data_IF_589650122395
#
_entry.id   IF_589650122395
#
_cell.length_a   1.000
_cell.length_b   1.000
_cell.length_c   1.000
_cell.angle_alpha   90.00
_cell.angle_beta   90.00
_cell.angle_gamma   90.00
#
_symmetry.space_group_name_H-M   'P 1'
#
loop_
_entity.id
_entity.type
_entity.pdbx_description
1 polymer ?
#
# COMPACT_ATOMS: atom_id res chain seq x y z
N UNK A 1 42.77 11.56 -7.21
CA UNK A 1 42.16 11.27 -5.64
C UNK A 1 41.01 10.76 -6.02
N UNK A 2 40.81 9.24 -5.62
CA UNK A 2 39.66 7.96 -6.17
C UNK A 2 38.99 8.22 -5.27
N UNK A 3 37.70 8.64 -5.87
CA UNK A 3 36.27 8.33 -4.93
C UNK A 3 36.19 7.15 -5.04
N UNK A 4 35.73 7.00 -3.57
CA UNK A 4 35.30 5.57 -2.98
C UNK A 4 34.29 4.94 -3.57
N UNK A 5 34.03 4.26 -3.94
CA UNK A 5 32.84 3.49 -4.19
C UNK A 5 32.13 2.91 -2.62
N UNK A 6 30.47 3.51 -2.57
CA UNK A 6 30.01 3.42 -1.23
C UNK A 6 29.86 1.40 -1.58
N UNK A 7 30.73 1.17 -0.37
CA UNK A 7 30.56 -0.33 0.06
C UNK A 7 29.12 -0.72 0.42
N UNK A 8 28.62 -1.16 -0.33
CA UNK A 8 27.03 -1.29 -0.53
C UNK A 8 26.84 -2.62 0.55
N UNK A 9 27.74 -3.52 0.25
CA UNK A 9 27.77 -4.71 1.09
C UNK A 9 27.11 -4.64 2.69
N UNK A 10 28.15 -3.16 2.90
CA UNK A 10 28.61 -2.70 4.31
C UNK A 10 27.02 -2.10 4.68
N UNK A 11 26.45 -1.73 3.90
CA UNK A 11 25.34 -0.15 4.00
C UNK A 11 23.69 -1.63 3.99
N UNK A 12 24.03 -2.40 3.29
CA UNK A 12 23.15 -3.55 3.45
C UNK A 12 23.23 -4.32 4.84
N UNK A 13 24.19 -4.42 4.84
CA UNK A 13 24.37 -5.27 6.32
C UNK A 13 24.08 -4.20 7.12
N UNK A 14 24.34 -3.13 7.53
CA UNK A 14 24.32 -2.20 8.38
C UNK A 14 22.48 -1.97 8.45
N UNK A 15 21.74 -2.07 7.18
CA UNK A 15 20.11 -1.71 7.04
C UNK A 15 19.61 -3.11 8.26
N UNK A 16 20.46 -4.11 7.83
CA UNK A 16 19.85 -5.91 8.11
C UNK A 16 20.35 -6.02 10.05
N UNK A 17 21.65 -4.97 10.10
CA UNK A 17 21.88 -5.08 11.82
C UNK A 17 20.85 -3.92 12.55
N UNK A 18 20.53 -2.86 11.68
CA UNK A 18 19.70 -2.12 12.65
C UNK A 18 17.92 -2.69 13.13
N UNK A 19 17.65 -3.79 11.86
CA UNK A 19 16.64 -4.81 11.84
C UNK A 19 16.52 -5.92 12.77
N UNK A 20 17.52 -5.90 13.56
CA UNK A 20 17.76 -7.38 14.00
C UNK A 20 17.72 -7.51 15.84
N UNK A 21 16.53 -7.43 16.23
CA UNK A 21 16.41 -7.69 17.49
C UNK A 21 16.56 -9.18 17.05
N UNK A 22 17.93 -9.64 17.76
CA UNK A 22 18.39 -11.28 17.82
C UNK A 22 18.25 -12.09 18.71
N UNK A 23 17.69 -11.49 20.28
CA UNK A 23 17.25 -12.37 20.99
C UNK A 23 16.21 -12.44 21.67
N UNK A 24 15.88 -13.78 20.70
CA UNK A 24 14.68 -14.95 21.43
C UNK A 24 14.44 -15.84 20.21
N UNK A 25 14.94 -16.96 19.74
CA UNK A 25 14.32 -18.02 18.96
C UNK A 25 15.27 -18.69 19.23
N UNK A 26 15.16 -20.18 20.26
CA UNK A 26 16.12 -21.05 19.68
C UNK A 26 14.50 -22.69 20.17
N UNK A 27 14.32 -23.46 19.22
CA UNK A 27 14.54 -24.58 18.77
C UNK A 27 13.76 -25.12 17.72
N UNK A 28 12.86 -24.69 17.42
CA UNK A 28 12.08 -24.82 15.68
C UNK A 28 12.44 -24.14 14.52
N UNK A 29 13.08 -23.27 14.87
CA UNK A 29 13.61 -22.35 13.48
C UNK A 29 14.54 -23.34 12.93
N UNK A 30 15.54 -24.38 13.10
CA UNK A 30 16.81 -24.75 12.94
C UNK A 30 16.57 -25.63 11.86
N UNK A 31 15.19 -25.90 11.39
CA UNK A 31 15.19 -26.51 9.93
C UNK A 31 14.44 -26.04 8.61
N UNK A 32 14.03 -24.58 9.10
CA UNK A 32 13.44 -24.10 7.89
C UNK A 32 14.56 -23.32 7.04
N UNK A 33 15.71 -22.54 7.42
CA UNK A 33 16.83 -22.15 6.76
C UNK A 33 17.15 -23.16 5.99
N UNK A 34 17.64 -24.15 6.48
CA UNK A 34 18.60 -25.60 5.28
C UNK A 34 17.77 -26.17 4.33
N UNK A 35 16.00 -25.73 5.03
CA UNK A 35 15.19 -26.56 3.25
C UNK A 35 14.99 -25.55 3.02
N UNK A 36 14.73 -24.05 3.24
CA UNK A 36 14.81 -23.33 2.06
C UNK A 36 16.11 -23.23 1.07
N UNK A 37 17.17 -23.21 1.58
CA UNK A 37 18.28 -23.24 0.89
C UNK A 37 18.45 -23.93 -0.10
N UNK A 38 18.10 -25.12 0.38
CA UNK A 38 17.83 -26.52 -0.82
C UNK A 38 16.38 -26.45 -1.51
N UNK A 39 15.75 -25.67 -0.88
CA UNK A 39 14.48 -25.89 -2.09
C UNK A 39 14.78 -24.88 -3.32
N UNK A 40 15.56 -23.75 -2.77
CA UNK A 40 15.69 -22.62 -3.71
C UNK A 40 16.95 -23.36 -4.56
N UNK A 41 18.10 -23.90 -4.14
CA UNK A 41 19.14 -24.73 -4.87
C UNK A 41 18.55 -25.51 -5.96
N UNK A 42 17.02 -26.12 -5.71
CA UNK A 42 17.10 -27.50 -6.45
C UNK A 42 15.53 -26.90 -7.26
N UNK A 43 15.28 -25.56 -7.41
CA UNK A 43 14.22 -24.68 -7.79
C UNK A 43 13.22 -25.16 -7.45
N UNK A 44 12.69 -25.67 -6.55
CA UNK A 44 11.91 -26.49 -5.78
C UNK A 44 10.39 -25.30 -5.58
N UNK A 45 9.83 -24.43 -6.13
CA UNK A 45 8.94 -23.37 -5.68
C UNK A 45 8.06 -23.83 -4.73
N UNK A 46 7.32 -25.49 -5.24
CA UNK A 46 6.24 -25.76 -4.28
C UNK A 46 6.26 -25.96 -3.04
N UNK A 47 7.91 -26.37 -2.31
CA UNK A 47 8.36 -26.40 -1.10
C UNK A 47 8.82 -25.24 -0.81
N UNK A 48 9.45 -24.09 -1.43
CA UNK A 48 9.42 -22.75 -1.27
C UNK A 48 7.97 -21.70 -1.00
N UNK A 49 7.12 -21.93 -1.82
CA UNK A 49 5.36 -21.88 -0.89
C UNK A 49 5.39 -22.23 0.15
N UNK A 50 5.34 -23.41 0.46
CA UNK A 50 5.14 -23.95 1.74
C UNK A 50 5.80 -23.07 2.85
N UNK A 51 7.09 -23.45 2.63
CA UNK A 51 7.75 -22.92 3.40
C UNK A 51 7.48 -21.16 3.90
N UNK A 52 6.93 -20.33 2.98
CA UNK A 52 7.31 -18.64 2.84
C UNK A 52 5.92 -18.68 3.53
N UNK A 53 4.93 -19.39 3.46
CA UNK A 53 3.25 -19.56 4.05
C UNK A 53 3.66 -19.62 5.89
N UNK A 54 4.77 -20.49 6.11
CA UNK A 54 4.60 -20.69 7.96
C UNK A 54 5.50 -19.59 8.35
N UNK A 55 5.03 -19.56 9.63
CA UNK A 55 5.50 -18.60 10.57
C UNK A 55 6.91 -18.04 10.11
N UNK A 56 7.15 -16.68 10.19
CA UNK A 56 8.49 -15.73 9.60
C UNK A 56 9.05 -15.89 8.55
N UNK A 57 7.44 -16.72 7.23
CA UNK A 57 8.06 -16.05 5.94
C UNK A 57 9.25 -16.71 5.42
N UNK A 58 9.54 -16.13 4.48
CA UNK A 58 11.20 -16.05 3.53
C UNK A 58 12.18 -15.88 4.48
N UNK A 59 12.13 -15.60 5.95
CA UNK A 59 13.02 -15.08 6.81
C UNK A 59 13.64 -14.13 6.77
N UNK A 60 14.26 -13.39 5.70
CA UNK A 60 14.96 -12.27 5.65
C UNK A 60 15.47 -12.34 3.84
N UNK A 61 15.95 -10.88 3.57
CA UNK A 61 16.28 -10.12 2.59
C UNK A 61 17.17 -11.66 1.33
N UNK A 62 17.94 -12.11 2.04
CA UNK A 62 18.90 -12.79 1.28
C UNK A 62 18.08 -13.62 0.72
N UNK A 63 17.29 -14.49 1.29
CA UNK A 63 16.25 -15.33 0.87
C UNK A 63 15.38 -15.30 -0.24
N UNK A 64 15.02 -13.87 0.12
CA UNK A 64 13.93 -13.39 -0.72
C UNK A 64 14.23 -12.77 -2.41
N UNK A 65 15.89 -12.77 -1.90
CA UNK A 65 16.15 -12.06 -3.47
C UNK A 65 16.70 -13.10 -4.18
N UNK A 66 16.55 -14.33 -3.68
CA UNK A 66 16.39 -15.78 -4.75
C UNK A 66 14.92 -16.15 -4.93
N UNK A 67 14.60 -16.53 -3.65
CA UNK A 67 12.79 -17.01 -3.55
C UNK A 67 12.06 -16.20 -4.31
N UNK A 68 12.42 -15.27 -4.37
CA UNK A 68 10.72 -13.88 -4.58
C UNK A 68 11.13 -14.01 -6.45
N UNK A 69 12.26 -13.62 -7.22
CA UNK A 69 12.14 -14.17 -8.73
C UNK A 69 11.95 -15.50 -8.64
N UNK A 70 11.92 -16.64 -8.15
CA UNK A 70 11.39 -18.09 -8.27
C UNK A 70 10.07 -17.86 -8.16
N UNK A 71 9.11 -17.25 -7.80
CA UNK A 71 8.11 -17.02 -7.49
C UNK A 71 7.23 -16.94 -8.60
N UNK A 72 8.40 -15.43 -8.93
CA UNK A 72 7.04 -14.47 -9.69
C UNK A 72 7.81 -15.57 -11.18
N UNK A 73 8.51 -16.48 -11.40
CA UNK A 73 8.58 -17.41 -12.74
C UNK A 73 9.47 -16.34 -13.71
N UNK A 74 10.48 -15.41 -12.93
CA UNK A 74 11.77 -15.11 -13.36
C UNK A 74 13.00 -16.13 -14.16
N UNK A 75 12.79 -16.46 -15.23
CA UNK A 75 13.91 -17.63 -15.71
C UNK A 75 15.11 -17.33 -15.91
N UNK A 76 16.09 -17.58 -14.82
CA UNK A 76 17.45 -16.51 -14.51
C UNK A 76 18.08 -17.47 -15.63
N UNK A 77 17.98 -18.58 -15.95
CA UNK A 77 19.09 -18.76 -16.90
C UNK A 77 18.86 -17.75 -18.29
N UNK A 78 17.66 -17.65 -18.81
CA UNK A 78 17.16 -16.51 -20.20
C UNK A 78 17.79 -15.20 -19.17
N UNK A 79 17.35 -14.78 -18.02
CA UNK A 79 18.02 -13.43 -17.70
C UNK A 79 19.53 -13.43 -17.46
N UNK A 80 20.30 -14.05 -17.02
CA UNK A 80 21.73 -14.30 -17.10
C UNK A 80 21.75 -13.89 -18.47
N UNK A 81 21.23 -14.67 -19.30
CA UNK A 81 22.29 -15.02 -20.76
C UNK A 81 21.47 -13.23 -21.22
N UNK A 82 20.11 -12.74 -21.04
CA UNK A 82 19.92 -11.55 -21.85
C UNK A 82 20.55 -9.99 -20.87
N UNK A 83 21.01 -10.73 -19.87
CA UNK A 83 21.89 -9.33 -18.94
C UNK A 83 23.78 -9.97 -19.88
N UNK A 84 24.13 -10.67 -20.65
CA UNK A 84 25.24 -10.71 -21.22
C UNK A 84 25.24 -10.18 -22.31
N UNK A 85 23.93 -10.55 -23.20
CA UNK A 85 23.49 -9.69 -24.86
C UNK A 85 23.26 -8.16 -24.29
N UNK A 86 24.47 -7.33 -24.99
CA UNK A 86 24.46 -5.77 -24.92
C UNK A 86 23.30 -5.46 -25.71
N UNK A 87 22.46 -6.19 -26.12
CA UNK A 87 21.48 -5.52 -26.99
C UNK A 87 20.01 -5.07 -26.51
N UNK A 88 20.01 -4.55 -25.04
CA UNK A 88 18.48 -4.17 -24.87
C UNK A 88 18.60 -2.91 -25.49
N UNK A 89 17.26 -2.53 -25.85
CA UNK A 89 16.85 -1.25 -26.60
C UNK A 89 16.83 -0.08 -25.40
N UNK A 90 17.26 0.51 -24.81
CA UNK A 90 17.56 1.58 -23.95
C UNK A 90 16.44 2.26 -23.91
N UNK A 91 15.41 1.72 -22.63
CA UNK A 91 14.01 2.02 -22.27
C UNK A 91 13.77 3.11 -22.41
N UNK A 92 14.95 4.49 -21.91
CA UNK A 92 14.62 6.06 -22.40
C UNK A 92 14.68 6.61 -23.41
N UNK A 93 14.96 5.98 -24.69
CA UNK A 93 15.36 5.50 -25.70
C UNK A 93 13.13 5.65 -26.42
N UNK A 94 12.32 5.04 -25.48
CA UNK A 94 10.78 4.73 -25.21
C UNK A 94 10.16 6.31 -25.26
N UNK A 95 9.41 6.39 -26.10
CA UNK A 95 8.15 7.56 -25.46
C UNK A 95 8.02 7.88 -24.12
N UNK A 96 7.74 9.22 -24.10
CA UNK A 96 7.23 9.42 -22.96
C UNK A 96 6.07 8.70 -22.14
N UNK A 97 5.52 8.39 -20.84
CA UNK A 97 4.37 8.16 -20.43
C UNK A 97 3.49 8.90 -19.77
N UNK A 98 2.26 8.67 -19.88
CA UNK A 98 1.65 10.57 -19.71
C UNK A 98 1.44 10.63 -18.44
N UNK A 99 2.39 9.86 -16.98
CA UNK A 99 2.07 9.48 -15.87
C UNK A 99 3.32 10.11 -14.97
N UNK A 100 4.53 10.41 -15.72
CA UNK A 100 5.90 10.75 -15.27
C UNK A 100 5.89 11.58 -14.14
N UNK A 101 5.34 12.67 -14.41
CA UNK A 101 5.43 13.95 -13.28
C UNK A 101 4.72 13.49 -11.89
N UNK A 102 3.59 12.51 -12.10
CA UNK A 102 3.23 12.34 -10.81
C UNK A 102 4.06 11.40 -10.36
N UNK A 103 5.21 10.41 -10.98
CA UNK A 103 5.86 9.56 -10.42
C UNK A 103 6.63 9.96 -9.41
N UNK A 104 7.36 11.23 -10.28
CA UNK A 104 8.60 12.01 -9.64
C UNK A 104 8.02 12.91 -8.04
N UNK A 105 7.31 13.46 -8.08
CA UNK A 105 6.48 14.08 -6.89
C UNK A 105 5.85 12.81 -5.78
N UNK A 106 5.66 11.73 -6.49
CA UNK A 106 5.47 10.67 -5.26
C UNK A 106 6.85 9.67 -5.04
N UNK A 107 7.75 10.01 -5.70
CA UNK A 107 8.76 9.11 -5.43
C UNK A 107 10.13 10.44 -4.57
N UNK A 108 9.81 11.36 -4.84
CA UNK A 108 10.35 12.44 -3.59
C UNK A 108 9.46 12.49 -2.41
N UNK A 109 8.58 11.93 -2.58
CA UNK A 109 8.01 11.31 -0.73
C UNK A 109 8.24 10.12 -0.18
N UNK A 110 9.10 9.35 -0.77
CA UNK A 110 9.76 8.56 -0.71
C UNK A 110 10.55 7.81 0.43
N UNK A 111 11.14 6.50 1.03
CA UNK A 111 11.35 5.99 1.60
C UNK A 111 12.12 7.09 3.09
N UNK A 112 11.09 7.57 3.94
CA UNK A 112 10.63 8.09 4.97
C UNK A 112 11.17 6.87 6.21
N UNK A 113 10.18 5.86 6.05
CA UNK A 113 10.36 4.87 7.01
C UNK A 113 11.35 3.84 6.89
N UNK A 114 11.92 3.36 5.88
CA UNK A 114 12.82 1.84 4.99
C UNK A 114 13.99 2.34 5.15
N UNK A 115 14.37 3.54 5.05
CA UNK A 115 15.63 4.01 5.16
C UNK A 115 16.03 5.31 6.21
N UNK A 116 15.24 5.25 7.37
CA UNK A 116 15.25 6.29 8.36
C UNK A 116 16.71 6.60 8.38
N UNK A 117 17.35 5.53 8.95
CA UNK A 117 18.90 5.48 9.39
C UNK A 117 20.18 5.47 8.34
N UNK A 118 19.70 6.18 7.09
CA UNK A 118 20.09 6.22 5.49
C UNK A 118 20.44 7.54 5.46
N UNK A 119 22.03 8.10 5.53
CA UNK A 119 22.43 9.27 5.21
C UNK A 119 21.71 9.82 3.98
N UNK A 120 21.64 11.45 3.81
CA UNK A 120 20.10 11.98 2.65
C UNK A 120 21.00 11.54 1.10
N UNK A 121 22.10 11.46 1.00
CA UNK A 121 23.11 10.08 -0.53
C UNK A 121 22.45 9.00 -0.18
N UNK A 122 22.38 8.94 0.59
CA UNK A 122 21.68 6.87 0.12
C UNK A 122 20.19 7.10 -0.04
N UNK A 123 19.41 7.86 0.74
CA UNK A 123 17.98 8.44 -0.07
C UNK A 123 17.92 8.78 -1.27
N UNK A 124 18.69 9.91 -1.63
CA UNK A 124 18.98 10.41 -2.94
C UNK A 124 18.84 9.19 -4.28
N UNK A 125 19.61 8.35 -3.98
CA UNK A 125 20.08 7.37 -4.88
C UNK A 125 18.92 6.40 -4.96
N UNK A 126 18.20 6.18 -3.66
CA UNK A 126 17.05 4.98 -3.89
C UNK A 126 16.09 6.14 -4.25
N UNK A 127 15.34 6.97 -3.85
CA UNK A 127 14.67 7.73 -5.10
C UNK A 127 14.96 7.54 -6.82
N UNK A 128 16.16 8.39 -6.75
CA UNK A 128 16.81 7.64 -8.50
C UNK A 128 16.37 6.64 -8.79
N UNK A 129 16.77 5.03 -8.17
CA UNK A 129 16.45 4.00 -8.78
C UNK A 129 15.31 3.87 -8.45
N UNK A 130 14.11 4.25 -7.49
CA UNK A 130 12.87 4.19 -7.72
C UNK A 130 12.31 4.68 -8.89
N UNK A 131 12.58 6.06 -9.14
CA UNK A 131 12.26 6.99 -10.36
C UNK A 131 12.44 6.11 -11.38
N UNK A 132 13.78 5.78 -11.69
CA UNK A 132 14.07 4.51 -13.33
C UNK A 132 13.54 3.83 -13.51
N UNK A 133 13.20 2.75 -12.01
CA UNK A 133 12.52 2.06 -12.46
C UNK A 133 11.15 1.38 -12.54
N UNK A 134 10.39 3.01 -11.82
CA UNK A 134 8.87 3.09 -11.86
C UNK A 134 8.72 3.49 -13.93
N UNK A 135 9.48 4.51 -13.91
CA UNK A 135 9.76 5.06 -15.35
C UNK A 135 9.88 4.10 -16.41
N UNK A 136 10.72 2.88 -16.23
CA UNK A 136 11.35 1.89 -17.30
C UNK A 136 9.79 1.06 -17.07
N UNK A 137 9.06 0.77 -16.09
CA UNK A 137 8.01 -0.09 -16.27
C UNK A 137 7.10 0.52 -17.12
N UNK A 138 6.69 1.81 -16.73
CA UNK A 138 5.48 2.18 -17.29
C UNK A 138 5.76 2.60 -19.17
N UNK A 139 6.82 2.90 -19.23
CA UNK A 139 7.40 3.31 -20.50
C UNK A 139 7.33 1.82 -21.82
N UNK A 140 7.92 1.01 -20.89
CA UNK A 140 8.05 -0.11 -21.11
C UNK A 140 6.44 -1.13 -21.55
N UNK A 141 5.67 -0.39 -20.84
CA UNK A 141 3.91 -0.95 -20.52
C UNK A 141 3.02 0.05 -20.79
N UNK A 142 3.40 1.13 -21.87
CA UNK A 142 2.81 2.44 -22.29
C UNK A 142 1.24 1.98 -21.32
N UNK A 143 0.43 0.95 -21.62
CA UNK A 143 -1.05 1.05 -21.03
C UNK A 143 -1.02 1.06 -20.03
N UNK A 144 -0.04 1.00 -18.99
CA UNK A 144 -0.73 0.95 -17.21
C UNK A 144 -0.65 2.09 -16.94
N UNK A 145 -1.80 2.56 -16.24
CA UNK A 145 -2.08 3.79 -15.56
C UNK A 145 -1.42 3.69 -14.01
N UNK A 146 -0.75 4.52 -13.96
CA UNK A 146 0.45 4.99 -12.62
C UNK A 146 -0.65 5.70 -11.23
N UNK A 147 -0.90 4.98 -10.57
CA UNK A 147 -1.59 5.34 -8.96
C UNK A 147 -0.80 5.69 -7.65
N UNK A 148 -1.57 6.46 -7.03
CA UNK A 148 -0.89 6.99 -5.95
C UNK A 148 -0.42 6.08 -5.51
N UNK A 149 0.77 5.36 -4.69
CA UNK A 149 1.23 4.14 -3.82
C UNK A 149 1.31 3.26 -4.62
N UNK A 150 1.67 3.17 -6.09
CA UNK A 150 2.51 2.29 -6.61
C UNK A 150 4.27 1.96 -6.21
N UNK A 151 4.18 3.67 -6.00
CA UNK A 151 5.90 3.76 -5.63
C UNK A 151 6.06 2.84 -4.37
N UNK A 152 5.47 2.93 -3.23
CA UNK A 152 5.42 2.20 -2.04
C UNK A 152 5.61 0.53 -2.22
N UNK A 153 4.63 0.10 -3.29
CA UNK A 153 4.55 -1.42 -3.58
C UNK A 153 6.58 -1.71 -3.99
N UNK A 154 6.58 -0.89 -5.30
CA UNK A 154 8.43 -0.54 -5.81
C UNK A 154 9.38 -0.32 -4.50
N UNK A 155 9.16 0.10 -3.71
CA UNK A 155 10.21 0.29 -2.93
C UNK A 155 10.29 -0.84 -2.51
N UNK A 156 9.51 -1.65 -1.72
CA UNK A 156 9.57 -2.66 -1.33
C UNK A 156 10.76 -3.66 -1.89
N UNK A 157 10.67 -3.98 -2.94
CA UNK A 157 11.02 -4.99 -4.04
C UNK A 157 12.68 -3.99 -4.12
N UNK A 158 12.82 -2.87 -4.28
CA UNK A 158 13.89 -1.88 -4.28
C UNK A 158 14.83 -1.92 -2.92
N UNK A 159 14.29 -2.17 -1.91
CA UNK A 159 15.49 -2.60 -0.81
C UNK A 159 15.81 -4.10 -0.98
N UNK A 160 15.19 -4.68 -1.17
CA UNK A 160 15.40 -6.18 -1.42
C UNK A 160 16.68 -5.87 -2.77
N UNK A 161 16.33 -5.71 -3.79
CA UNK A 161 17.25 -5.61 -5.22
C UNK A 161 18.12 -4.55 -5.19
N UNK A 162 18.38 -3.84 -4.53
CA UNK A 162 18.69 -2.52 -4.60
C UNK A 162 20.45 -2.56 -5.14
N UNK A 163 21.09 -3.72 -5.45
CA UNK A 163 22.60 -3.60 -6.09
C UNK A 163 22.16 -4.39 -7.20
N UNK A 164 20.92 -5.01 -7.99
CA UNK A 164 20.50 -5.86 -8.97
C UNK A 164 19.29 -5.27 -9.47
N UNK A 165 19.42 -3.68 -10.15
CA UNK A 165 18.32 -3.61 -10.54
C UNK A 165 17.69 -3.78 -11.59
N UNK A 166 18.33 -5.03 -12.40
CA UNK A 166 17.72 -5.43 -13.15
C UNK A 166 16.70 -6.49 -13.17
N UNK A 167 17.50 -7.36 -12.20
CA UNK A 167 16.45 -8.78 -11.39
C UNK A 167 15.02 -7.73 -10.46
N UNK A 168 15.73 -6.82 -9.94
CA UNK A 168 14.74 -5.64 -9.61
C UNK A 168 13.24 -5.41 -10.32
N UNK A 169 14.08 -4.91 -11.48
CA UNK A 169 13.26 -4.71 -13.05
C UNK A 169 12.21 -5.78 -13.22
N UNK A 170 12.60 -6.86 -13.39
CA UNK A 170 12.17 -7.88 -13.87
C UNK A 170 11.32 -8.62 -13.12
N UNK A 171 11.45 -8.63 -11.91
CA UNK A 171 10.45 -8.85 -10.49
C UNK A 171 9.00 -7.91 -10.27
N UNK A 172 9.64 -6.67 -10.46
CA UNK A 172 8.65 -5.70 -10.00
C UNK A 172 7.87 -5.73 -11.44
N UNK A 173 8.32 -6.02 -12.43
CA UNK A 173 7.34 -5.94 -13.85
C UNK A 173 6.83 -7.17 -14.20
N UNK A 174 6.61 -8.69 -13.75
CA UNK A 174 5.77 -9.97 -13.79
C UNK A 174 4.74 -9.79 -12.19
N UNK A 175 5.41 -9.19 -11.04
CA UNK A 175 4.71 -8.28 -9.82
C UNK A 175 3.68 -7.55 -10.44
N UNK A 176 3.82 -6.72 -10.85
CA UNK A 176 2.77 -5.68 -11.63
C UNK A 176 1.25 -6.40 -12.44
N UNK A 177 2.38 -6.72 -13.67
CA UNK A 177 1.38 -7.64 -14.35
C UNK A 177 0.66 -8.87 -14.01
N UNK A 178 1.09 -9.65 -12.99
CA UNK A 178 0.66 -10.81 -12.18
C UNK A 178 -0.79 -10.27 -11.36
N UNK A 179 -0.27 -9.03 -10.47
CA UNK A 179 -0.73 -9.26 -9.30
C UNK A 179 -1.43 -7.38 -8.79
N UNK A 180 -0.74 -6.57 -9.81
CA UNK A 180 -1.44 -5.46 -9.46
C UNK A 180 -1.66 -4.54 -11.15
N UNK A 181 -2.36 -5.10 -12.06
CA UNK A 181 -2.93 -4.70 -13.56
C UNK A 181 -4.03 -4.50 -13.30
N UNK A 182 -5.00 -4.95 -12.03
CA UNK A 182 -6.56 -4.51 -12.19
C UNK A 182 -6.22 -2.94 -11.95
N UNK A 183 -5.58 -2.81 -10.26
CA UNK A 183 -5.63 -1.13 -9.93
C UNK A 183 -4.70 0.07 -10.89
N UNK A 184 -4.00 -0.69 -11.77
CA UNK A 184 -3.80 0.28 -13.40
C UNK A 184 -4.37 0.64 -14.14
N UNK A 185 -5.22 -0.09 -14.16
CA UNK A 185 -6.55 0.27 -15.31
C UNK A 185 -6.61 1.89 -15.48
N UNK A 186 -7.31 2.38 -16.69
CA UNK A 186 -7.59 3.74 -16.96
C UNK A 186 -8.93 4.39 -15.99
N UNK A 187 -9.95 2.92 -15.61
CA UNK A 187 -10.65 3.60 -14.68
C UNK A 187 -10.77 2.66 -13.02
N UNK A 188 -11.13 3.13 -12.44
CA UNK A 188 -10.90 2.74 -10.89
C UNK A 188 -11.81 1.20 -10.77
N UNK A 189 -12.75 1.45 -11.78
CA UNK A 189 -13.96 0.37 -11.23
C UNK A 189 -13.22 -0.95 -10.78
N UNK A 190 -12.49 -1.26 -11.59
CA UNK A 190 -12.25 -2.69 -10.96
C UNK A 190 -11.47 -3.01 -9.69
N UNK A 191 -10.56 -2.15 -9.43
CA UNK A 191 -10.52 -1.67 -8.08
C UNK A 191 -11.22 -1.95 -7.16
N UNK A 192 -12.91 -0.77 -7.26
CA UNK A 192 -13.97 -0.78 -6.90
C UNK A 192 -14.64 -2.44 -6.41
N UNK A 193 -14.75 -3.03 -7.57
CA UNK A 193 -15.08 -4.42 -7.39
C UNK A 193 -14.23 -5.29 -6.82
N UNK A 194 -13.09 -5.36 -6.73
CA UNK A 194 -12.50 -5.70 -5.75
C UNK A 194 -12.53 -5.34 -4.09
N UNK A 195 -12.91 -4.33 -3.88
CA UNK A 195 -13.26 -3.97 -2.56
C UNK A 195 -14.76 -4.22 -1.96
N UNK A 196 -15.72 -4.21 -3.05
CA UNK A 196 -16.85 -5.04 -2.99
C UNK A 196 -16.87 -6.31 -2.40
N UNK A 197 -15.70 -7.48 -2.32
CA UNK A 197 -15.54 -8.45 -1.79
C UNK A 197 -15.72 -8.46 -0.17
N UNK A 198 -15.03 -7.21 0.02
CA UNK A 198 -15.13 -7.29 1.76
C UNK A 198 -16.27 -7.64 2.56
N UNK A 199 -17.31 -6.70 2.30
CA UNK A 199 -18.46 -6.82 2.88
C UNK A 199 -19.42 -8.05 3.31
N UNK A 200 -19.33 -8.99 2.20
CA UNK A 200 -20.25 -10.23 2.10
C UNK A 200 -19.18 -11.07 2.47
N UNK A 201 -17.68 -10.65 2.82
CA UNK A 201 -16.77 -12.10 3.17
C UNK A 201 -16.45 -11.44 4.99
N UNK A 202 -17.29 -10.59 5.36
CA UNK A 202 -16.58 -10.11 7.24
C UNK A 202 -18.23 -10.81 7.00
N UNK A 203 -19.64 -10.61 6.60
CA UNK A 203 -20.57 -11.27 7.17
C UNK A 203 -20.82 -12.99 7.42
N UNK A 204 -19.79 -13.31 6.26
CA UNK A 204 -19.92 -15.01 6.68
C UNK A 204 -18.94 -15.09 7.51
N UNK A 205 -17.85 -14.40 7.67
CA UNK A 205 -16.50 -14.89 9.02
C UNK A 205 -16.88 -14.12 10.14
N UNK A 206 -17.84 -13.07 10.37
CA UNK A 206 -18.16 -12.49 11.80
C UNK A 206 -19.54 -11.31 11.25
N UNK A 207 -20.55 -11.90 11.64
CA UNK A 207 -22.01 -11.18 11.22
C UNK A 207 -22.32 -10.25 12.05
N UNK A 208 -21.77 -10.31 13.14
CA UNK A 208 -22.00 -9.25 14.53
C UNK A 208 -21.29 -7.78 14.00
N UNK A 209 -20.01 -8.04 13.35
CA UNK A 209 -18.78 -7.02 12.61
C UNK A 209 -19.57 -6.37 11.56
N UNK A 210 -20.29 -7.68 10.75
CA UNK A 210 -20.72 -7.33 9.48
C UNK A 210 -21.88 -5.91 9.82
N UNK A 211 -23.14 -6.02 10.51
CA UNK A 211 -24.15 -5.53 11.28
C UNK A 211 -23.50 -4.31 12.02
N UNK A 212 -22.71 -4.13 13.09
CA UNK A 212 -22.57 -3.13 13.96
C UNK A 212 -21.76 -1.98 13.07
N UNK A 213 -20.87 -2.61 12.32
CA UNK A 213 -20.17 -1.28 11.36
C UNK A 213 -21.28 -1.17 9.93
N UNK A 214 -22.04 -1.09 9.84
CA UNK A 214 -23.45 -1.15 8.51
C UNK A 214 -22.51 -1.36 7.33
N UNK A 215 -21.74 -2.62 7.13
CA UNK A 215 -21.09 -2.93 6.12
C UNK A 215 -21.77 -2.58 4.83
N UNK A 216 -22.92 -3.57 5.05
CA UNK A 216 -23.90 -3.48 3.59
C UNK A 216 -24.57 -1.68 3.71
N UNK A 217 -24.40 -0.80 3.97
CA UNK A 217 -24.88 0.54 3.69
C UNK A 217 -23.96 0.99 3.36
N UNK A 218 -22.67 1.03 3.48
CA UNK A 218 -21.41 2.42 3.06
C UNK A 218 -20.42 1.46 1.77
N UNK A 219 -20.05 2.71 0.81
CA UNK A 219 -19.23 1.94 -0.02
C UNK A 219 -17.71 1.74 1.00
N UNK A 220 -17.04 0.73 0.21
CA UNK A 220 -15.93 -0.20 0.79
C UNK A 220 -14.78 1.39 0.44
N UNK A 221 -14.89 1.92 0.27
CA UNK A 221 -13.91 2.98 0.47
C UNK A 221 -12.81 3.01 1.96
N UNK A 222 -12.78 3.14 2.56
CA UNK A 222 -12.64 2.64 3.86
C UNK A 222 -11.10 1.47 3.68
N UNK A 223 -11.56 0.88 2.59
CA UNK A 223 -9.85 -0.55 2.53
C UNK A 223 -9.37 -0.29 0.82
N UNK A 224 -9.44 1.09 0.59
CA UNK A 224 -8.71 1.56 -0.71
C UNK A 224 -7.45 1.50 -0.58
N UNK A 225 -6.92 2.23 0.69
CA UNK A 225 -5.44 2.68 0.94
C UNK A 225 -4.40 1.18 0.94
N UNK A 226 -4.95 0.44 1.93
CA UNK A 226 -4.12 -0.61 2.24
C UNK A 226 -4.61 -2.41 1.27
N UNK A 227 -5.46 -2.05 0.81
CA UNK A 227 -5.85 -3.21 -0.59
C UNK A 227 -5.07 -2.76 -2.08
N UNK A 228 -5.11 -1.37 -2.49
CA UNK A 228 -4.00 -0.84 -3.60
C UNK A 228 -2.48 -0.73 -3.70
N UNK A 229 -2.43 -0.85 -2.22
CA UNK A 229 -0.64 -0.60 -1.49
C UNK A 229 0.18 -1.78 -1.19
N UNK A 230 -1.01 -2.96 -1.11
CA UNK A 230 -0.76 -3.98 -0.41
C UNK A 230 -0.37 -4.03 0.92
N UNK A 231 -0.75 -3.32 1.64
CA UNK A 231 -0.67 -2.60 2.87
C UNK A 231 1.38 -1.77 3.17
N UNK A 232 2.07 -1.65 2.38
CA UNK A 232 3.33 -0.92 2.06
C UNK A 232 2.96 0.58 2.45
N UNK A 233 1.98 0.97 2.41
CA UNK A 233 2.06 2.46 2.43
C UNK A 233 1.59 2.66 3.99
N UNK A 234 0.77 1.55 4.73
CA UNK A 234 0.22 1.18 6.28
C UNK A 234 1.70 1.19 7.46
N UNK A 235 2.18 0.11 6.67
CA UNK A 235 2.97 -1.26 7.38
C UNK A 235 4.16 -0.48 7.35
N UNK A 236 4.77 0.02 8.41
CA UNK A 236 6.26 0.78 8.33
C UNK A 236 7.63 0.13 8.61
N UNK A 237 7.05 -1.21 9.08
CA UNK A 237 8.06 -2.33 9.46
C UNK A 237 8.56 -2.87 7.94
N UNK A 238 9.88 -2.65 7.64
CA UNK A 238 10.14 -3.56 6.14
C UNK A 238 10.13 -5.18 6.95
N UNK A 239 10.18 -6.12 7.71
CA UNK A 239 10.09 -7.24 8.39
C UNK A 239 8.50 -7.47 8.17
N UNK A 240 7.53 -6.51 8.48
CA UNK A 240 5.93 -7.03 8.39
C UNK A 240 5.37 -6.82 7.18
N UNK A 241 5.77 -5.97 6.30
CA UNK A 241 5.65 -5.66 5.20
C UNK A 241 5.95 -6.59 4.16
N UNK A 242 7.67 -7.01 4.37
CA UNK A 242 7.76 -8.70 3.60
C UNK A 242 7.52 -9.80 3.57
N UNK A 243 7.11 -9.78 4.95
CA UNK A 243 6.23 -11.35 5.22
C UNK A 243 4.85 -11.25 4.31
N UNK A 244 4.39 -9.87 4.66
CA UNK A 244 2.78 -10.03 3.68
C UNK A 244 3.46 -10.07 2.11
N UNK A 245 4.12 -9.75 1.98
CA UNK A 245 4.68 -10.01 -0.03
C UNK A 245 5.43 -11.39 -0.19
N UNK A 246 6.12 -11.91 0.70
CA UNK A 246 6.23 -13.50 0.96
C UNK A 246 4.67 -14.21 0.66
N UNK A 247 3.97 -13.74 1.44
CA UNK A 247 2.43 -14.51 1.51
C UNK A 247 1.34 -14.49 0.41
N UNK A 248 1.76 -13.18 -0.23
CA UNK A 248 1.03 -12.97 -1.82
C UNK A 248 1.91 -13.82 -3.17
N UNK A 249 3.39 -14.10 -2.65
CA UNK A 249 3.95 -14.78 -3.93
C UNK A 249 3.70 -16.00 -3.37
N UNK A 250 3.46 -16.29 -2.18
CA UNK A 250 3.21 -18.04 -1.89
C UNK A 250 2.17 -18.01 -1.83
N UNK A 251 0.85 -17.51 -2.02
CA UNK A 251 -0.46 -17.76 -2.40
C UNK A 251 -0.59 -17.98 -3.53
N UNK A 252 0.01 -17.16 -4.40
CA UNK A 252 -0.06 -16.96 -6.18
C UNK A 252 -1.12 -16.80 -6.03
N UNK A 253 -1.80 -15.39 -5.32
CA UNK A 253 -3.43 -15.09 -5.96
C UNK A 253 -3.00 -13.47 -5.24
N UNK A 254 -3.60 -12.66 -5.68
CA UNK A 254 -3.76 -11.36 -5.10
C UNK A 254 -4.61 -11.10 -4.22
N UNK A 255 -5.93 -12.57 -3.85
CA UNK A 255 -6.98 -12.49 -2.94
C UNK A 255 -6.89 -12.33 -1.65
N UNK A 256 -5.28 -12.99 -1.25
CA UNK A 256 -4.65 -13.24 -0.19
C UNK A 256 -4.84 -11.71 1.07
N UNK A 257 -5.04 -10.27 0.18
CA UNK A 257 -4.75 -9.29 0.41
C UNK A 257 -6.05 -8.99 1.43
N UNK A 258 -7.36 -9.58 0.57
CA UNK A 258 -8.79 -8.99 1.23
C UNK A 258 -8.56 -9.91 2.49
N UNK A 259 -8.36 -11.48 2.73
CA UNK A 259 -8.18 -12.39 3.50
C UNK A 259 -7.51 -11.47 4.46
N UNK A 260 -6.49 -10.95 4.51
CA UNK A 260 -5.54 -10.46 5.23
C UNK A 260 -5.87 -8.86 5.98
N UNK A 261 -6.81 -8.29 5.28
CA UNK A 261 -7.21 -7.53 5.23
C UNK A 261 -8.25 -7.52 6.65
N UNK A 262 -9.12 -8.86 6.27
CA UNK A 262 -10.37 -9.03 7.29
C UNK A 262 -9.83 -9.20 8.55
N UNK A 263 -8.38 -10.47 8.17
CA UNK A 263 -7.75 -10.64 10.00
C UNK A 263 -7.84 -9.94 10.86
N UNK A 264 -6.91 -8.72 10.18
CA UNK A 264 -6.38 -7.55 10.88
C UNK A 264 -7.92 -6.96 11.30
N UNK A 265 -8.84 -6.91 10.50
CA UNK A 265 -9.86 -6.26 11.51
C UNK A 265 -10.43 -6.66 12.02
N UNK A 266 -10.87 -8.13 12.42
CA UNK A 266 -11.21 -8.97 13.02
C UNK A 266 -10.32 -9.30 14.60
N UNK A 267 -8.99 -8.92 14.50
CA UNK A 267 -8.25 -8.67 15.52
C UNK A 267 -7.95 -7.08 16.14
N UNK A 268 -8.90 -6.36 15.75
CA UNK A 268 -8.95 -4.82 16.10
C UNK A 268 -10.15 -4.83 16.36
N UNK A 269 -11.13 -5.98 16.50
CA UNK A 269 -12.72 -5.54 16.50
C UNK A 269 -12.97 -4.80 17.83
N UNK A 270 -12.55 -4.68 19.20
CA UNK A 270 -12.38 -4.30 20.30
C UNK A 270 -12.33 -2.92 20.29
N UNK A 271 -10.98 -2.38 19.47
CA UNK A 271 -10.64 -1.09 19.23
C UNK A 271 -10.91 -0.08 18.72
N UNK A 272 -11.65 -1.07 17.65
CA UNK A 272 -12.74 -0.29 16.25
C UNK A 272 -13.74 0.15 16.87
N UNK A 273 -14.40 -0.29 18.07
CA UNK A 273 -15.74 -0.53 18.65
C UNK A 273 -15.81 0.46 19.46
N UNK A 274 -14.71 0.59 20.41
CA UNK A 274 -14.26 1.67 21.56
C UNK A 274 -14.12 3.08 20.49
N UNK A 275 -13.35 3.27 19.74
CA UNK A 275 -13.07 4.23 18.87
C UNK A 275 -14.23 4.85 18.85
N UNK A 276 -14.92 4.05 17.70
CA UNK A 276 -16.27 4.77 17.28
C UNK A 276 -17.54 4.82 18.59
N UNK A 277 -17.94 4.31 19.05
CA UNK A 277 -18.28 4.80 20.13
C UNK A 277 -17.93 6.28 21.11
N UNK A 278 -16.56 6.38 21.00
CA UNK A 278 -16.04 7.74 21.55
C UNK A 278 -16.36 8.79 20.60
N UNK A 279 -16.33 8.34 19.16
CA UNK A 279 -16.57 9.65 17.99
C UNK A 279 -18.02 9.50 17.67
N UNK A 280 -18.97 8.82 18.25
CA UNK A 280 -20.21 8.89 18.30
C UNK A 280 -21.05 9.86 18.86
N UNK A 281 -20.51 10.32 20.41
CA UNK A 281 -20.80 11.50 21.22
C UNK A 281 -20.42 12.83 20.88
N UNK A 282 -19.65 12.85 19.60
CA UNK A 282 -19.39 14.22 19.14
C UNK A 282 -20.77 14.14 17.97
N UNK A 283 -21.58 15.34 18.09
CA UNK A 283 -22.66 15.45 17.65
C UNK A 283 -22.20 15.97 16.28
N UNK A 284 -21.45 15.74 15.70
CA UNK A 284 -20.93 16.56 14.28
C UNK A 284 -21.08 15.38 12.69
N UNK A 285 -20.70 14.47 13.35
CA UNK A 285 -20.68 13.59 12.11
C UNK A 285 -22.09 12.36 12.31
N UNK A 286 -22.21 11.57 10.82
CA UNK A 286 -22.98 10.62 10.63
C UNK A 286 -22.06 9.53 11.26
N UNK A 287 -22.69 8.03 12.00
CA UNK A 287 -22.41 7.30 12.09
C UNK A 287 -21.17 6.31 10.81
N UNK A 288 -21.96 6.28 9.62
CA UNK A 288 -21.66 6.14 8.88
C UNK A 288 -19.98 6.63 8.31
N UNK A 289 -19.97 8.27 8.59
CA UNK A 289 -18.55 9.07 8.34
C UNK A 289 -17.70 8.34 9.82
N UNK A 290 -18.18 8.34 10.83
CA UNK A 290 -17.56 7.64 12.16
C UNK A 290 -16.75 6.71 11.64
N UNK A 291 -17.57 5.96 11.05
CA UNK A 291 -17.53 4.40 11.09
C UNK A 291 -16.16 4.53 9.69
N UNK A 292 -16.12 4.67 8.66
CA UNK A 292 -15.70 5.28 7.78
C UNK A 292 -14.04 5.68 8.27
N UNK A 293 -14.13 7.30 8.75
CA UNK A 293 -12.72 6.98 9.18
C UNK A 293 -12.12 6.27 10.09
N UNK A 294 -12.81 6.06 11.20
CA UNK A 294 -12.21 4.61 11.96
C UNK A 294 -12.11 3.59 10.87
N UNK A 295 -12.44 3.03 10.06
CA UNK A 295 -11.99 2.12 9.04
C UNK A 295 -10.64 2.47 8.18
N UNK A 296 -10.46 3.79 7.69
CA UNK A 296 -9.68 4.51 7.05
C UNK A 296 -8.28 3.90 7.71
N UNK A 297 -8.13 4.28 9.51
CA UNK A 297 -7.14 4.58 10.06
C UNK A 297 -7.10 3.05 10.83
N UNK A 298 -7.17 2.28 11.08
CA UNK A 298 -7.51 1.02 12.31
C UNK A 298 -5.67 0.77 12.21
N UNK A 299 -5.60 0.43 10.64
CA UNK A 299 -4.29 -0.55 9.67
C UNK A 299 -3.08 0.42 10.44
N UNK A 300 -3.30 1.65 10.64
CA UNK A 300 -1.87 2.46 11.16
C UNK A 300 -0.89 2.36 12.11
N UNK A 301 -1.47 1.51 13.01
CA UNK A 301 -0.77 1.53 14.29
C UNK A 301 -1.42 -0.10 14.97
N UNK A 302 -1.13 -0.79 13.64
CA UNK A 302 -1.42 -2.35 14.25
C UNK A 302 0.61 -2.82 14.85
N UNK A 303 0.25 -3.42 15.99
CA UNK A 303 1.57 -4.20 16.68
C UNK A 303 1.97 -5.00 15.95
N UNK A 304 3.15 -5.19 15.40
CA UNK A 304 4.27 -6.49 15.30
C UNK A 304 3.74 -7.90 15.01
N UNK A 305 3.39 -8.13 16.70
CA UNK A 305 2.69 -9.94 16.79
C UNK A 305 1.62 -9.89 15.96
N UNK A 306 0.87 -8.69 15.79
CA UNK A 306 -0.45 -8.58 15.38
C UNK A 306 -0.86 -9.07 14.15
N UNK A 307 -0.11 -8.48 13.18
CA UNK A 307 0.90 -8.63 11.77
C UNK A 307 0.96 -9.76 12.17
N UNK A 308 1.73 -10.20 12.20
CA UNK A 308 2.24 -12.18 12.06
C UNK A 308 0.73 -12.97 12.60
N UNK A 309 0.25 -13.01 13.27
CA UNK A 309 -0.98 -13.26 14.15
C UNK A 309 -1.83 -13.21 13.10
N UNK A 310 -1.75 -12.67 11.91
CA UNK A 310 -3.40 -12.04 11.50
C UNK A 310 -2.90 -12.99 9.70
N UNK A 311 -1.34 -13.23 9.73
CA UNK A 311 -0.97 -14.23 8.14
C UNK A 311 -1.55 -15.28 8.68
N UNK A 312 -1.19 -15.59 10.14
CA UNK A 312 -1.95 -17.25 10.43
C UNK A 312 -2.95 -17.49 10.09
N UNK A 313 -3.97 -16.61 10.77
CA UNK A 313 -5.60 -16.47 10.43
C UNK A 313 -6.14 -16.04 9.45
N UNK A 314 -5.32 -15.69 9.11
CA UNK A 314 -6.02 -15.26 6.50
C UNK A 314 -5.95 -16.50 6.16
N UNK A 315 -5.02 -17.97 6.72
CA UNK A 315 -4.90 -18.95 6.18
C UNK A 315 -6.42 -19.83 6.23
N UNK A 316 -6.48 -19.77 7.90
CA UNK A 316 -7.85 -20.28 8.57
C UNK A 316 -9.17 -19.98 7.35
N UNK A 317 -9.12 -18.23 7.14
CA UNK A 317 -10.58 -17.87 7.00
C UNK A 317 -10.70 -17.67 5.38
N UNK A 318 -9.51 -18.43 4.72
CA UNK A 318 -9.63 -18.79 3.39
C UNK A 318 -10.06 -19.82 2.82
N UNK A 319 -10.27 -21.39 3.96
CA UNK A 319 -10.60 -22.57 3.65
C UNK A 319 -12.24 -22.19 3.63
N UNK A 320 -12.56 -21.44 5.24
CA UNK A 320 -14.06 -21.17 5.85
C UNK A 320 -14.81 -20.84 4.67
N UNK A 321 -14.27 -19.49 4.02
CA UNK A 321 -14.94 -18.82 3.11
C UNK A 321 -14.43 -17.85 1.53
N UNK A 322 -14.26 -18.97 1.01
CA UNK A 322 -13.83 -18.85 -0.38
C UNK A 322 -14.31 -17.78 -1.35
N UNK A 323 -13.33 -16.66 -1.84
CA UNK A 323 -13.95 -15.30 -2.21
C UNK A 323 -14.86 -15.56 -3.33
N UNK A 324 -14.58 -17.21 -4.40
CA UNK A 324 -14.95 -17.64 -5.50
C UNK A 324 -16.46 -17.70 -5.24
N UNK A 325 -17.24 -18.27 -4.18
CA UNK A 325 -18.45 -18.45 -3.69
C UNK A 325 -18.91 -17.11 -2.83
N UNK A 326 -18.33 -15.86 -3.34
CA UNK A 326 -18.87 -14.70 -2.94
C UNK A 326 -19.69 -14.25 -4.17
N UNK A 327 -21.42 -13.13 -4.06
CA UNK A 327 -22.00 -13.29 -5.44
C UNK A 327 -21.18 -12.00 -5.90
N UNK A 328 -20.36 -10.61 -5.62
CA UNK A 328 -20.05 -9.49 -5.87
C UNK A 328 -18.22 -10.54 -7.34
N UNK A 329 -17.65 -11.87 -6.58
CA UNK A 329 -17.11 -12.02 -7.45
C UNK A 329 -17.29 -12.85 -8.84
N UNK A 330 -18.75 -13.11 -9.17
CA UNK A 330 -19.27 -13.21 -10.20
C UNK A 330 -19.10 -11.71 -11.47
N UNK A 331 -18.97 -10.52 -10.54
CA UNK A 331 -18.52 -9.52 -11.48
C UNK A 331 -17.41 -9.30 -11.58
N UNK A 332 -16.45 -9.71 -11.30
CA UNK A 332 -15.26 -9.51 -11.33
C UNK A 332 -15.21 -10.01 -12.29
N UNK A 333 -14.04 -9.39 -13.99
CA UNK A 333 -13.70 -9.81 -15.00
C UNK A 333 -13.14 -11.25 -15.12
N UNK A 334 -13.08 -12.01 -16.29
CA UNK A 334 -12.73 -13.25 -16.40
C UNK A 334 -10.70 -13.03 -16.32
N UNK A 335 -10.57 -12.58 -16.59
CA UNK A 335 -9.10 -11.91 -16.96
C UNK A 335 -8.37 -11.34 -15.38
N UNK A 336 -9.08 -10.92 -14.30
CA UNK A 336 -9.05 -10.22 -13.56
C UNK A 336 -8.31 -10.52 -12.69
N UNK A 337 -6.59 -10.14 -12.04
CA UNK A 337 -5.69 -11.06 -11.23
C UNK A 337 -6.42 -11.24 -9.91
N UNK A 338 -7.39 -11.27 -9.65
CA UNK A 338 -8.02 -12.43 -8.77
C UNK A 338 -8.66 -13.51 -9.44
N UNK A 339 -8.59 -13.51 -10.56
CA UNK A 339 -8.88 -15.14 -11.58
C UNK A 339 -8.11 -15.67 -12.23
N UNK A 340 -7.31 -15.05 -12.13
CA UNK A 340 -5.64 -15.27 -13.04
C UNK A 340 -5.19 -15.85 -11.76
N UNK A 341 -4.27 -17.27 -11.90
CA UNK A 341 -3.44 -17.23 -11.24
C UNK A 341 -2.26 -17.60 -11.43
N UNK A 342 -1.06 -16.36 -10.77
CA UNK A 342 0.41 -16.79 -11.26
C UNK A 342 1.30 -17.80 -10.93
N UNK A 343 0.84 -18.59 -10.33
CA UNK A 343 1.30 -20.10 -10.05
C UNK A 343 1.52 -20.88 -11.23
N UNK A 344 2.97 -20.86 -11.25
CA UNK A 344 3.77 -21.46 -12.15
C UNK A 344 3.47 -23.22 -13.19
N UNK A 345 2.59 -23.66 -12.38
CA UNK A 345 1.87 -24.83 -12.43
C UNK A 345 1.63 -25.01 -13.89
N UNK A 346 1.08 -23.98 -15.10
CA UNK A 346 0.33 -23.71 -16.06
C UNK A 346 0.93 -23.08 -16.94
N UNK A 347 2.05 -21.97 -16.82
CA UNK A 347 2.21 -20.55 -17.34
C UNK A 347 2.97 -20.63 -18.35
N UNK A 348 2.88 -21.32 -19.62
CA UNK A 348 3.71 -21.03 -20.73
C UNK A 348 3.86 -19.67 -20.95
N UNK A 349 4.65 -19.43 -21.63
CA UNK A 349 5.65 -17.59 -21.57
C UNK A 349 4.54 -17.28 -22.53
N UNK A 350 4.31 -18.08 -23.81
CA UNK A 350 2.76 -17.48 -24.40
C UNK A 350 1.86 -17.16 -23.34
N UNK A 351 1.02 -17.59 -22.41
CA UNK A 351 0.00 -17.49 -21.72
C UNK A 351 0.56 -16.04 -21.02
N UNK A 352 1.76 -15.98 -20.02
CA UNK A 352 2.29 -14.15 -19.65
C UNK A 352 1.96 -13.49 -20.89
N UNK A 353 2.44 -13.50 -22.15
CA UNK A 353 2.28 -12.76 -23.60
C UNK A 353 0.66 -12.24 -24.01
N UNK A 354 0.07 -13.16 -23.77
CA UNK A 354 -1.59 -13.08 -24.09
C UNK A 354 -2.16 -12.51 -23.24
N UNK A 355 -1.94 -12.67 -21.66
CA UNK A 355 -2.40 -11.83 -20.77
C UNK A 355 -1.90 -10.40 -20.80
N UNK A 356 -0.54 -10.05 -21.59
CA UNK A 356 0.12 -8.92 -21.54
C UNK A 356 -0.68 -8.16 -22.84
N UNK A 357 -1.22 -8.85 -24.06
CA UNK A 357 -1.80 -8.33 -24.92
C UNK A 357 -3.36 -7.73 -24.51
N UNK A 358 -3.74 -8.67 -23.48
CA UNK A 358 -5.35 -8.54 -22.82
C UNK A 358 -5.24 -7.61 -22.44
N UNK A 359 -4.16 -6.45 -21.81
CA UNK A 359 -4.60 -5.38 -21.04
C UNK A 359 -4.72 -4.09 -22.37
N UNK A 360 -3.92 -4.03 -23.17
CA UNK A 360 -4.61 -3.58 -24.68
C UNK A 360 -5.93 -3.55 -25.06
N UNK A 361 -6.38 -5.11 -25.35
CA UNK A 361 -7.59 -5.40 -25.50
C UNK A 361 -8.30 -4.81 -24.55
N UNK A 362 -8.23 -5.23 -23.05
CA UNK A 362 -9.24 -3.69 -22.04
C UNK A 362 -9.31 -2.72 -22.24
N UNK A 363 -8.45 -1.78 -22.71
CA UNK A 363 -8.01 -0.45 -22.95
C UNK A 363 -8.83 -0.06 -24.52
N UNK A 364 -8.58 -0.96 -25.54
CA UNK A 364 -9.40 -0.87 -26.51
C UNK A 364 -11.16 -0.84 -26.51
N UNK A 365 -11.36 -1.71 -25.50
CA UNK A 365 -12.91 -1.87 -24.63
C UNK A 365 -13.33 -0.44 -24.38
N UNK A 366 -12.51 -0.24 -23.21
CA UNK A 366 -13.17 1.14 -22.42
C UNK A 366 -12.64 2.42 -23.42
N UNK A 367 -11.20 2.35 -24.30
CA UNK A 367 -11.62 3.33 -25.57
C UNK A 367 -13.09 3.54 -26.45
N UNK A 368 -13.53 2.16 -27.02
CA UNK A 368 -14.62 1.99 -27.93
C UNK A 368 -15.62 2.49 -26.79
N UNK A 369 -15.73 1.91 -25.60
CA UNK A 369 -16.82 2.65 -24.74
C UNK A 369 -17.22 4.16 -24.67
N UNK A 370 -16.26 4.83 -24.45
CA UNK A 370 -15.71 6.12 -24.39
C UNK A 370 -15.86 6.83 -25.35
N UNK A 371 -15.86 6.33 -26.57
CA UNK A 371 -15.58 6.69 -28.54
C UNK A 371 -17.19 6.93 -28.81
N UNK A 372 -18.10 5.64 -28.15
CA UNK A 372 -19.35 5.43 -27.94
C UNK A 372 -20.46 6.83 -27.71
N UNK A 373 -20.02 7.33 -26.44
CA UNK A 373 -20.32 8.50 -26.01
C UNK A 373 -20.03 9.81 -27.01
N UNK A 374 -20.51 9.83 -28.25
CA UNK A 374 -20.25 11.49 -28.93
C UNK A 374 -21.79 11.66 -29.41
N UNK A 375 -22.85 11.89 -28.53
CA UNK A 375 -23.46 12.45 -28.30
C UNK A 375 -23.59 13.89 -27.29
N UNK A 376 -23.80 15.06 -27.70
CA UNK A 376 -23.76 16.13 -26.38
C UNK A 376 -24.38 16.48 -25.37
N UNK A 377 -25.48 15.56 -25.30
CA UNK A 377 -26.49 15.22 -24.25
C UNK A 377 -26.24 14.33 -23.35
N UNK A 378 -24.92 13.42 -23.80
CA UNK A 378 -24.74 12.88 -22.44
C UNK A 378 -23.38 12.59 -22.42
N UNK A 379 -23.17 13.42 -21.29
CA UNK A 379 -21.69 13.96 -20.06
C UNK A 379 -21.45 12.32 -19.42
N UNK A 380 -21.24 11.42 -19.93
CA UNK A 380 -20.27 10.74 -18.86
C UNK A 380 -19.31 11.38 -18.01
N UNK A 381 -20.10 11.18 -16.15
CA UNK A 381 -19.22 11.93 -15.36
C UNK A 381 -18.05 11.48 -15.25
N UNK A 382 -17.31 12.58 -15.68
CA UNK A 382 -15.84 12.62 -15.37
C UNK A 382 -16.10 12.75 -13.60
N UNK A 383 -15.76 11.66 -13.21
CA UNK A 383 -16.00 11.54 -11.52
C UNK A 383 -14.42 12.43 -11.12
N UNK A 384 -14.51 13.97 -10.98
CA UNK A 384 -13.55 14.39 -10.01
C UNK A 384 -14.06 14.13 -9.06
N UNK A 385 -13.11 13.83 -8.13
CA UNK A 385 -13.04 13.82 -6.46
C UNK A 385 -14.08 15.27 -5.91
N UNK A 386 -14.09 16.23 -6.33
CA UNK A 386 -14.90 16.94 -6.34
C UNK A 386 -15.86 17.67 -6.86
N UNK A 387 -16.88 16.46 -7.52
CA UNK A 387 -18.17 15.81 -8.29
C UNK A 387 -18.87 14.99 -6.69
N UNK A 388 -18.06 14.20 -6.31
CA UNK A 388 -18.36 13.43 -4.94
C UNK A 388 -18.77 14.18 -3.92
N UNK A 389 -18.53 15.30 -3.79
CA UNK A 389 -18.42 16.80 -3.47
C UNK A 389 -19.47 17.61 -3.15
N UNK A 390 -19.99 17.52 -4.15
CA UNK A 390 -20.91 18.73 -4.51
C UNK A 390 -22.59 18.26 -4.66
N UNK A 391 -22.73 17.32 -3.27
CA UNK A 391 -23.73 17.60 -3.24
C UNK A 391 -24.16 18.92 -2.40
N UNK A 392 -25.24 19.79 -2.77
CA UNK A 392 -25.38 21.35 -2.60
C UNK A 392 -25.24 21.74 -1.10
N UNK A 393 -24.96 21.11 -0.07
CA UNK A 393 -24.99 21.12 1.51
C UNK A 393 -23.34 21.90 1.90
N UNK A 394 -22.63 21.23 1.46
CA UNK A 394 -21.56 21.33 2.16
C UNK A 394 -20.11 22.12 1.91
N UNK A 395 -20.23 22.87 0.73
CA UNK A 395 -19.46 23.73 0.38
C UNK A 395 -19.34 25.29 1.12
N UNK A 396 -19.99 25.57 1.85
CA UNK A 396 -19.75 26.33 2.93
C UNK A 396 -18.93 25.50 4.19
N UNK A 397 -18.97 24.63 4.07
CA UNK A 397 -18.81 23.84 5.46
C UNK A 397 -16.99 23.44 5.17
N UNK A 398 -16.69 22.90 4.15
CA UNK A 398 -15.54 22.66 3.55
C UNK A 398 -14.54 23.77 3.38
N UNK A 399 -15.18 25.18 2.40
CA UNK A 399 -14.43 26.54 2.72
C UNK A 399 -14.01 26.61 4.13
N UNK A 400 -15.14 26.45 4.98
CA UNK A 400 -14.57 27.04 6.89
C UNK A 400 -13.45 26.11 7.11
N UNK A 401 -13.33 24.55 7.26
CA UNK A 401 -12.56 23.57 7.41
C UNK A 401 -11.06 23.82 6.27
N UNK A 402 -11.23 24.42 5.53
CA UNK A 402 -9.98 24.48 4.51
C UNK A 402 -9.29 25.82 5.20
N UNK A 403 -10.31 27.00 5.28
CA UNK A 403 -9.74 28.14 6.49
C UNK A 403 -8.99 28.23 7.52
N UNK A 404 -10.01 27.39 8.93
CA UNK A 404 -9.78 26.70 10.08
C UNK A 404 -8.20 25.88 9.42
N UNK A 405 -8.12 25.13 8.98
CA UNK A 405 -6.50 24.44 8.86
C UNK A 405 -5.52 25.02 8.24
N UNK A 406 -5.73 26.19 7.35
CA UNK A 406 -4.69 26.94 7.05
C UNK A 406 -4.39 27.97 8.22
N UNK A 407 -5.45 28.56 8.59
CA UNK A 407 -4.99 29.77 9.71
C UNK A 407 -4.41 28.56 11.10
N UNK A 408 -4.96 27.61 11.26
CA UNK A 408 -3.80 26.60 11.99
C UNK A 408 -2.09 26.39 11.70
N UNK A 409 -2.28 26.32 10.62
CA UNK A 409 -0.71 25.60 9.96
C UNK A 409 -0.08 27.45 10.12
N UNK A 410 -1.12 28.34 9.83
CA UNK A 410 -0.27 29.55 10.17
C UNK A 410 0.08 30.15 10.95
N UNK A 411 -1.02 29.72 12.05
CA UNK A 411 -0.04 29.71 13.39
C UNK A 411 0.96 28.80 14.41
N UNK A 412 0.84 27.34 13.77
CA UNK A 412 2.16 26.77 13.82
C UNK A 412 3.38 27.08 13.17
N UNK A 413 3.26 28.21 12.45
CA UNK A 413 4.14 28.09 11.52
C UNK A 413 4.78 29.79 12.57
N UNK A 414 3.37 30.25 12.72
CA UNK A 414 4.29 31.41 13.36
C UNK A 414 4.32 31.07 14.82
N UNK A 415 4.16 30.58 15.93
CA UNK A 415 4.74 29.61 17.22
C UNK A 415 5.83 29.13 16.72
N UNK A 416 6.76 28.59 15.80
CA UNK A 416 7.25 27.81 15.88
C UNK A 416 8.57 28.62 14.99
N UNK A 417 8.09 30.22 14.58
CA UNK A 417 8.97 31.49 14.04
C UNK A 417 9.21 32.21 15.42
N UNK A 418 8.26 31.86 16.58
CA UNK A 418 9.03 32.38 17.86
C UNK A 418 9.24 31.91 18.81
N UNK A 419 9.45 30.81 18.92
CA UNK A 419 10.29 29.64 19.53
C UNK A 419 12.03 29.99 19.49
N UNK A 420 12.26 30.19 18.02
CA UNK A 420 13.34 30.37 17.70
C UNK A 420 13.82 31.93 17.93
N UNK A 421 13.26 32.09 18.63
CA UNK A 421 14.10 33.59 19.20
C UNK A 421 13.99 34.45 20.66
N UNK A 422 14.79 33.72 21.12
CA UNK A 422 14.88 34.31 22.90
C UNK A 422 15.99 35.52 22.21
N UNK A 423 15.49 36.68 22.80
CA UNK A 423 15.92 37.97 23.07
C UNK A 423 15.15 39.12 24.17
N UNK A 424 15.16 38.70 25.33
CA UNK A 424 14.89 39.96 26.58
C UNK A 424 13.71 41.14 26.45
N UNK A 425 13.27 41.26 27.26
CA UNK A 425 12.18 42.70 27.59
C UNK A 425 10.64 42.45 26.89
N UNK A 426 9.38 43.26 28.01
CA UNK A 426 8.61 42.59 29.13
C UNK A 426 7.49 42.40 28.32
N UNK A 427 7.23 41.46 28.41
CA UNK A 427 5.80 40.83 27.88
C UNK A 427 4.68 40.67 29.11
N UNK A 428 4.74 42.14 29.90
CA UNK A 428 3.57 42.13 31.11
C UNK A 428 2.62 42.87 30.91
N UNK A 429 2.73 43.73 29.73
CA UNK A 429 1.98 45.02 29.67
C UNK A 429 1.08 44.77 28.47
N UNK A 430 1.50 43.68 27.56
CA UNK A 430 0.31 43.39 26.73
C UNK A 430 -0.90 42.67 26.81
N UNK A 431 -0.52 41.78 27.93
CA UNK A 431 -0.92 40.32 28.83
C UNK A 431 -2.56 41.35 29.23
N UNK A 432 -2.53 42.42 29.52
CA UNK A 432 -4.25 43.13 30.33
C UNK A 432 -4.81 43.96 29.43
N UNK A 433 -4.38 43.76 27.80
CA UNK A 433 -5.28 44.68 26.79
C UNK A 433 -6.19 43.64 26.19
N UNK A 434 -5.87 42.14 25.82
CA UNK A 434 -6.64 41.45 25.07
C UNK A 434 -7.47 40.65 26.26
N UNK A 435 -7.29 40.67 27.23
CA UNK A 435 -8.03 39.66 28.52
C UNK A 435 -9.72 40.63 28.45
N UNK A 436 -10.14 41.63 28.13
CA UNK A 436 -10.95 42.61 28.41
C UNK A 436 -11.95 42.03 26.83
N UNK A 437 -11.29 41.41 25.59
CA UNK A 437 -12.27 41.40 24.35
C UNK A 437 -12.97 39.77 24.41
N UNK A 438 -12.09 38.88 25.32
CA UNK A 438 -12.66 37.69 25.30
C UNK A 438 -13.42 37.02 25.77
N UNK A 439 -14.08 38.32 27.35
CA UNK A 439 -14.74 38.16 28.13
C UNK A 439 -16.72 38.64 27.73
N UNK A 440 -16.67 38.53 26.03
CA UNK A 440 -18.57 38.78 25.41
C UNK A 440 -18.72 37.27 25.00
N UNK A 441 -18.07 36.63 24.61
CA UNK A 441 -18.80 35.05 24.50
C UNK A 441 -17.83 33.95 24.61
N UNK A 442 -17.86 32.95 25.76
CA UNK A 442 -17.83 31.58 25.84
C UNK A 442 -18.33 31.93 27.71
N UNK A 443 -19.10 31.24 27.90
CA UNK A 443 -19.30 30.27 29.18
C UNK A 443 -20.63 29.50 28.87
N UNK A 444 -20.84 28.32 28.92
CA UNK A 444 -20.00 27.71 29.69
C UNK A 444 -19.49 26.05 29.33
N UNK A 445 -18.27 26.23 28.96
CA UNK A 445 -17.36 24.71 29.39
C UNK A 445 -16.57 25.09 30.48
N UNK A 446 -17.07 25.04 32.18
CA UNK A 446 -17.00 25.51 33.09
C UNK A 446 -17.10 24.40 34.22
N UNK A 447 -17.65 23.08 33.49
CA UNK A 447 -18.50 22.31 34.97
C UNK A 447 -18.14 20.90 34.72
N UNK A 448 -16.59 20.72 33.34
CA UNK A 448 -16.80 19.01 33.08
C UNK A 448 -15.25 18.68 33.54
N UNK A 449 -14.44 19.05 34.48
CA UNK A 449 -13.27 18.40 34.95
C UNK A 449 -13.50 18.70 36.58
N UNK A 450 -13.30 17.51 37.48
CA UNK A 450 -12.13 17.57 38.11
C UNK A 450 -11.78 16.16 38.26
N UNK A 451 -10.62 15.60 38.71
CA UNK A 451 -9.72 14.32 39.05
C UNK A 451 -9.36 13.41 38.53
N UNK A 452 -8.04 13.16 38.32
CA UNK A 452 -7.13 13.19 38.94
C UNK A 452 -5.59 13.69 37.94
N UNK A 453 -4.71 13.38 39.26
CA UNK A 453 -3.10 13.52 38.46
C UNK A 453 -2.70 12.45 37.65
#
# INVERSE_FOLDING_TARGET
>A
MSVSSADWDTLSMKLDNSIVDSTLFKSNDSLKEPSLSTAIDLNDYKIVQFLAKTKGGLINSNFRKKAWPLLLGVDMEKFHGLCASRYSVDWKSKPQHKDEDQVSLDVDRSFIYYAENGSDSVKTELKSKLNDLILRILRENPQLCYYQGYHDICSVFLVIFSNEMELCFQCVQNFTLLYLRDFMMPSINESIKILKLIPPLVQKVDAQIYNELLLGDIEPFYAISPLITLFSHNITSFSSISQIFDGILANGSLGIIIYYYISLLLSQKENIFQKISLMEEEDCFTKQDVIHDVLSKFILNIEKNTIEQSLEDCTKITKRAPLEKLLPFHQIQRNSVLRTSPLINDLDIKEIKDRLAFITEAILEDQVEGSKITDPSSKATRFSIKDALAKKQNQTLFKMSLTIGIIGLLLNIILKKNEAFQLQTPITQLWNTHSEIINIGIRPIRDLLPKFF
#
